data_IF_939657020631
#
_entry.id   IF_939657020631
#
_cell.length_a   1.000
_cell.length_b   1.000
_cell.length_c   1.000
_cell.angle_alpha   90.00
_cell.angle_beta   90.00
_cell.angle_gamma   90.00
#
_symmetry.space_group_name_H-M   'P 1'
#
loop_
_entity.id
_entity.type
_entity.pdbx_description
1 polymer ?
#
# COMPACT_ATOMS: atom_id res chain seq x y z
N UNK A 1 18.51 -13.10 -13.64
CA UNK A 1 17.74 -12.30 -12.91
C UNK A 1 17.88 -12.60 -11.37
N UNK A 2 18.07 -11.86 -10.59
CA UNK A 2 18.30 -12.27 -8.92
C UNK A 2 17.35 -12.92 -8.19
N UNK A 3 17.91 -13.59 -7.69
CA UNK A 3 16.30 -14.30 -6.66
C UNK A 3 16.30 -13.58 -5.91
N UNK A 4 14.89 -14.12 -5.22
CA UNK A 4 14.28 -13.01 -4.22
C UNK A 4 14.92 -12.86 -2.73
N UNK A 5 15.39 -13.52 -2.67
CA UNK A 5 16.65 -13.65 -1.48
C UNK A 5 17.69 -13.33 -1.59
N UNK A 6 18.21 -13.41 -2.94
CA UNK A 6 19.50 -11.69 -3.26
C UNK A 6 19.05 -10.62 -2.75
N UNK A 7 17.99 -10.52 -3.43
CA UNK A 7 17.00 -9.01 -3.35
C UNK A 7 17.02 -8.63 -1.70
N UNK A 8 16.41 -9.23 -1.16
CA UNK A 8 16.46 -9.44 0.43
C UNK A 8 17.48 -9.57 1.17
N UNK A 9 18.64 -9.59 0.69
CA UNK A 9 20.03 -9.74 1.36
C UNK A 9 20.69 -8.10 1.00
N UNK A 10 20.46 -8.00 -0.19
CA UNK A 10 21.21 -6.66 -0.32
C UNK A 10 20.01 -5.49 1.11
N UNK A 11 18.60 -5.55 0.45
CA UNK A 11 18.30 -4.47 1.27
C UNK A 11 18.22 -4.93 2.93
N UNK A 12 18.17 -5.54 3.45
CA UNK A 12 19.26 -6.20 4.66
C UNK A 12 20.36 -5.33 4.88
N UNK A 13 21.17 -5.95 4.22
CA UNK A 13 22.36 -4.89 4.35
C UNK A 13 22.40 -3.60 4.29
N UNK A 14 21.76 -3.28 3.55
CA UNK A 14 21.65 -1.67 3.41
C UNK A 14 21.03 -1.08 4.57
N UNK A 15 19.95 -1.91 4.86
CA UNK A 15 19.35 -1.40 6.25
C UNK A 15 20.49 -1.13 7.50
N UNK A 16 20.98 -2.55 7.86
CA UNK A 16 21.74 -2.94 8.25
C UNK A 16 23.70 -1.71 8.45
N UNK A 17 23.72 -1.11 7.33
CA UNK A 17 24.65 -0.27 7.05
C UNK A 17 24.56 0.90 7.45
N UNK A 18 22.93 1.04 7.50
CA UNK A 18 22.06 2.69 8.33
C UNK A 18 22.23 3.64 7.29
N UNK A 19 22.39 3.38 5.96
CA UNK A 19 21.84 4.01 4.85
C UNK A 19 21.21 5.08 5.03
N UNK A 20 19.86 5.19 5.72
CA UNK A 20 18.91 6.04 6.00
C UNK A 20 18.68 6.41 7.45
N UNK A 21 19.60 5.96 8.45
CA UNK A 21 19.68 6.93 9.49
C UNK A 21 19.45 8.00 9.95
N UNK A 22 20.34 8.91 8.69
CA UNK A 22 20.34 10.20 8.57
C UNK A 22 19.30 11.26 8.13
N UNK A 23 18.46 11.84 8.60
CA UNK A 23 17.18 12.39 8.16
C UNK A 23 17.50 13.46 6.88
N UNK A 24 18.45 13.94 6.57
CA UNK A 24 19.07 14.75 5.23
C UNK A 24 19.00 13.91 4.10
N UNK A 25 19.60 12.90 4.48
CA UNK A 25 19.75 11.82 3.45
C UNK A 25 17.91 11.53 3.61
N UNK A 26 17.17 10.99 4.27
CA UNK A 26 16.04 10.47 3.84
C UNK A 26 14.86 11.82 3.13
N UNK A 27 14.70 13.39 3.74
CA UNK A 27 14.12 13.92 3.27
C UNK A 27 14.82 14.56 1.58
N UNK A 28 16.26 14.43 1.13
CA UNK A 28 16.51 14.03 -0.03
C UNK A 28 15.91 12.92 -1.02
N UNK A 29 15.82 12.26 0.07
CA UNK A 29 15.37 11.26 -1.64
C UNK A 29 13.37 11.07 -1.28
N UNK A 30 12.86 11.71 -0.23
CA UNK A 30 11.59 12.09 -0.50
C UNK A 30 11.49 13.33 -1.01
N UNK A 31 11.94 14.24 -1.18
CA UNK A 31 12.17 15.34 -2.32
C UNK A 31 12.70 14.70 -3.89
N UNK A 32 13.49 13.92 -3.89
CA UNK A 32 13.70 13.12 -5.51
C UNK A 32 12.39 12.36 -5.53
N UNK A 33 12.16 11.33 -5.06
CA UNK A 33 10.95 10.61 -5.16
C UNK A 33 9.70 11.27 -5.42
N UNK A 34 9.10 12.73 -4.70
CA UNK A 34 7.94 14.20 -5.42
C UNK A 34 8.71 14.23 -6.42
N UNK A 35 9.86 15.01 -6.84
CA UNK A 35 10.23 15.50 -7.95
C UNK A 35 9.99 14.51 -9.23
N UNK A 36 10.85 13.52 -9.16
CA UNK A 36 10.34 12.43 -10.27
C UNK A 36 8.90 11.95 -10.46
N UNK A 37 8.12 11.80 -9.34
CA UNK A 37 6.91 11.35 -10.04
C UNK A 37 6.61 12.37 -10.83
N UNK A 38 6.88 13.85 -10.39
CA UNK A 38 6.21 15.09 -10.95
C UNK A 38 6.49 15.11 -12.17
N UNK A 39 7.06 14.67 -12.57
CA UNK A 39 8.71 14.87 -13.89
C UNK A 39 7.69 13.95 -14.73
N UNK A 40 7.30 12.84 -14.73
CA UNK A 40 6.81 11.83 -14.76
C UNK A 40 5.14 11.52 -14.42
N UNK A 41 4.66 12.36 -14.19
CA UNK A 41 3.27 12.24 -14.44
C UNK A 41 2.26 12.05 -15.31
N UNK A 42 2.53 12.35 -16.25
CA UNK A 42 1.95 12.16 -17.58
C UNK A 42 1.78 10.61 -18.23
N UNK A 43 3.01 10.04 -17.99
CA UNK A 43 3.38 8.25 -18.30
C UNK A 43 2.94 7.85 -17.32
N UNK A 44 2.98 7.96 -16.33
CA UNK A 44 2.21 7.33 -14.65
C UNK A 44 1.06 7.38 -15.16
N UNK A 45 0.17 8.26 -15.57
CA UNK A 45 -1.19 8.53 -15.43
C UNK A 45 -1.81 7.19 -16.56
N UNK A 46 -1.27 7.43 -17.84
CA UNK A 46 -1.04 6.65 -18.66
C UNK A 46 -1.20 5.43 -18.50
N UNK A 47 -0.01 4.90 -17.75
CA UNK A 47 0.40 3.51 -17.09
C UNK A 47 -0.74 3.29 -16.55
N UNK A 48 -1.34 3.58 -15.44
CA UNK A 48 -1.93 3.31 -14.79
C UNK A 48 -4.03 2.75 -15.25
N UNK A 49 -3.87 4.27 -16.40
CA UNK A 49 -4.85 3.96 -17.19
C UNK A 49 -5.25 3.18 -17.94
N UNK A 50 -4.07 2.67 -18.71
CA UNK A 50 -3.93 1.51 -19.52
C UNK A 50 -3.72 0.09 -18.95
N UNK A 51 -3.11 -0.50 -17.21
CA UNK A 51 -2.90 -1.11 -16.70
C UNK A 51 -4.52 -1.82 -15.78
N UNK A 52 -4.83 -0.65 -15.26
CA UNK A 52 -6.32 -0.53 -14.47
C UNK A 52 -7.23 -0.24 -15.42
N UNK A 53 -7.48 0.04 -16.73
CA UNK A 53 -8.69 0.85 -17.54
C UNK A 53 -9.77 1.42 -16.51
N UNK A 54 -9.04 2.55 -16.00
CA UNK A 54 -9.05 3.56 -15.02
C UNK A 54 -9.81 4.56 -16.29
N UNK A 55 -10.10 5.55 -15.42
CA UNK A 55 -10.43 7.25 -15.77
C UNK A 55 -8.84 7.87 -15.36
N UNK A 56 -9.04 9.09 -16.62
CA UNK A 56 -7.91 9.89 -16.29
C UNK A 56 -7.60 10.44 -14.82
N UNK A 57 -8.85 10.82 -14.91
CA UNK A 57 -9.48 11.44 -13.47
C UNK A 57 -8.99 11.07 -12.15
N UNK A 58 -9.26 9.19 -11.81
CA UNK A 58 -9.21 8.67 -10.84
C UNK A 58 -7.64 8.07 -11.14
N UNK A 59 -6.87 8.27 -12.13
CA UNK A 59 -5.11 8.13 -11.82
C UNK A 59 -4.23 9.03 -11.83
N UNK A 60 -5.28 10.49 -12.01
CA UNK A 60 -4.41 11.63 -11.11
C UNK A 60 -4.65 11.79 -10.19
N UNK A 61 -5.70 11.42 -9.49
CA UNK A 61 -5.87 11.77 -8.08
C UNK A 61 -5.30 10.46 -7.24
N UNK A 62 -5.29 9.46 -8.08
CA UNK A 62 -4.24 8.45 -7.19
C UNK A 62 -2.21 8.97 -7.35
N UNK A 63 -2.21 9.66 -8.37
CA UNK A 63 -1.00 10.10 -8.12
C UNK A 63 -1.08 11.60 -7.17
N UNK A 64 -1.91 12.29 -7.03
CA UNK A 64 -2.20 13.67 -6.28
C UNK A 64 -1.76 12.91 -4.81
N UNK A 65 -2.82 11.89 -4.20
CA UNK A 65 -2.78 11.39 -3.20
C UNK A 65 -1.45 11.01 -2.65
N UNK A 66 -0.93 10.38 -3.44
CA UNK A 66 0.69 9.76 -3.56
C UNK A 66 1.71 10.93 -3.44
N UNK A 67 1.73 12.31 -4.23
CA UNK A 67 2.71 13.21 -4.28
C UNK A 67 1.94 13.79 -2.63
N UNK A 68 1.00 13.87 -2.16
CA UNK A 68 0.76 14.39 -0.99
C UNK A 68 0.90 13.85 0.15
N UNK A 69 1.10 12.32 -0.17
CA UNK A 69 1.38 11.17 0.88
C UNK A 69 3.42 11.67 1.81
N UNK A 70 3.78 11.62 0.00
CA UNK A 70 5.25 11.88 0.35
C UNK A 70 5.94 13.81 1.18
N UNK A 71 4.37 14.87 0.73
CA UNK A 71 5.06 15.55 1.05
C UNK A 71 4.78 16.09 2.70
N UNK A 72 3.56 15.33 2.69
CA UNK A 72 3.32 15.31 4.56
C UNK A 72 4.74 14.31 5.27
N UNK A 73 4.91 13.53 4.82
CA UNK A 73 6.53 12.76 5.37
C UNK A 73 7.47 13.44 5.65
N UNK A 74 7.61 14.04 4.57
CA UNK A 74 8.74 14.80 4.35
C UNK A 74 8.43 16.15 5.44
N UNK A 75 7.73 16.80 5.76
CA UNK A 75 7.23 17.87 6.22
C UNK A 75 7.69 17.41 7.70
N UNK A 76 6.68 16.45 8.08
CA UNK A 76 7.06 15.37 9.23
C UNK A 76 8.77 15.59 9.75
N UNK A 77 9.50 15.20 8.66
CA UNK A 77 11.13 14.87 9.34
C UNK A 77 12.01 16.11 9.65
N UNK A 78 11.41 16.33 11.06
CA UNK A 78 12.12 17.74 11.40
C UNK A 78 13.53 17.39 11.74
N UNK A 79 14.85 17.99 11.18
CA UNK A 79 15.97 17.55 11.46
C UNK A 79 16.72 18.39 12.77
N UNK A 80 15.85 20.24 12.61
CA UNK A 80 16.46 20.33 13.96
C UNK A 80 16.32 19.77 15.30
N UNK A 81 14.93 19.22 15.86
CA UNK A 81 14.71 18.36 16.88
C UNK A 81 15.60 17.57 16.37
N UNK A 82 15.59 16.57 15.45
CA UNK A 82 16.74 15.58 15.83
C UNK A 82 18.29 16.04 16.22
N UNK A 83 18.69 16.84 15.29
CA UNK A 83 20.11 17.43 16.22
C UNK A 83 20.06 17.58 17.27
N UNK A 84 19.18 18.19 17.67
CA UNK A 84 18.88 18.67 19.58
C UNK A 84 18.83 17.35 20.30
N UNK A 85 18.44 16.48 19.99
CA UNK A 85 18.52 15.10 20.58
C UNK A 85 19.57 14.29 20.23
N UNK A 86 20.08 14.11 18.83
CA UNK A 86 21.18 13.92 19.00
C UNK A 86 22.52 14.65 19.82
N UNK A 87 22.55 16.07 19.85
CA UNK A 87 23.62 16.85 20.96
C UNK A 87 22.62 16.14 22.32
N UNK A 88 21.85 16.02 23.13
CA UNK A 88 21.42 16.53 24.17
C UNK A 88 21.85 14.31 24.61
N UNK A 89 21.78 13.56 23.71
CA UNK A 89 22.54 11.72 23.85
C UNK A 89 24.17 12.24 23.97
N UNK A 90 24.59 13.14 23.14
CA UNK A 90 26.56 13.06 23.17
C UNK A 90 26.69 14.06 24.87
N UNK A 91 25.69 14.49 25.01
CA UNK A 91 25.56 15.20 26.74
C UNK A 91 25.30 14.27 27.69
N UNK A 92 25.04 13.10 27.24
CA UNK A 92 24.83 11.86 28.93
C UNK A 92 23.39 11.75 28.79
N UNK A 93 22.12 12.59 28.25
CA UNK A 93 21.38 12.40 28.08
C UNK A 93 20.25 10.78 27.69
N UNK A 94 19.83 9.68 28.77
CA UNK A 94 19.11 9.21 27.98
C UNK A 94 17.92 9.33 27.02
N UNK A 95 18.15 8.83 26.01
CA UNK A 95 17.79 8.70 24.40
C UNK A 95 16.26 7.89 24.05
N UNK A 96 15.47 7.76 25.94
CA UNK A 96 14.30 7.26 25.54
C UNK A 96 13.27 7.28 24.44
N UNK A 97 13.02 8.51 23.88
CA UNK A 97 12.11 8.99 22.77
C UNK A 97 12.81 8.94 21.46
N UNK A 98 13.72 8.47 21.02
CA UNK A 98 14.52 7.92 20.13
C UNK A 98 13.82 6.72 18.98
N UNK A 99 12.97 6.86 18.02
CA UNK A 99 12.69 5.89 16.80
C UNK A 99 13.44 5.64 16.32
N UNK A 100 13.38 4.30 16.50
CA UNK A 100 14.48 3.37 15.61
C UNK A 100 14.20 2.57 14.24
N UNK A 101 14.26 2.67 13.13
CA UNK A 101 13.54 1.79 11.75
C UNK A 101 13.57 0.36 12.86
N UNK A 102 12.41 -0.42 12.23
CA UNK A 102 12.15 -1.66 13.05
C UNK A 102 12.59 -3.02 12.15
N UNK A 103 13.58 -2.31 10.81
CA UNK A 103 14.21 -3.42 9.82
C UNK A 103 13.17 -3.54 8.76
N UNK A 104 14.28 -4.30 7.63
CA UNK A 104 13.45 -3.79 6.58
C UNK A 104 12.14 -4.41 6.27
N UNK A 105 11.16 -3.42 5.71
CA UNK A 105 9.80 -3.23 4.95
C UNK A 105 9.30 -4.42 3.94
N UNK A 106 8.24 -5.71 3.93
CA UNK A 106 7.91 -6.25 2.89
C UNK A 106 6.41 -5.13 2.41
N UNK A 107 6.25 -4.73 1.66
CA UNK A 107 4.87 -3.82 0.47
C UNK A 107 4.39 -5.18 -0.35
N UNK A 108 2.99 -4.95 0.03
CA UNK A 108 2.20 -5.87 -1.01
C UNK A 108 1.29 -4.89 -0.80
N UNK A 109 1.38 -4.11 -2.65
CA UNK A 109 0.43 -3.50 -2.75
C UNK A 109 -0.96 -4.07 -3.18
N UNK A 110 -2.12 -3.14 -2.85
CA UNK A 110 -3.55 -3.14 -2.92
C UNK A 110 -3.43 -3.61 -4.97
N UNK A 111 -4.62 -4.62 -5.64
CA UNK A 111 -4.38 -4.44 -7.09
C UNK A 111 -5.50 -3.30 -7.80
N UNK A 112 -6.05 -2.56 -6.89
CA UNK A 112 -7.08 -1.73 -7.11
C UNK A 112 -6.62 0.10 -7.01
N UNK A 113 -5.51 0.23 -5.57
CA UNK A 113 -4.80 1.27 -6.05
C UNK A 113 -3.33 1.12 -6.62
N UNK A 114 -2.84 0.72 -7.30
CA UNK A 114 -1.34 -0.30 -7.35
C UNK A 114 -0.34 0.70 -6.93
N UNK A 115 -0.67 2.24 -7.48
CA UNK A 115 0.57 3.23 -7.42
C UNK A 115 0.54 3.73 -6.55
N UNK A 116 -0.46 4.41 -5.61
CA UNK A 116 -0.71 4.57 -4.24
C UNK A 116 -0.45 3.77 -3.43
N UNK A 117 -0.82 2.61 -3.42
CA UNK A 117 -0.38 1.07 -2.32
C UNK A 117 1.29 0.91 -2.63
N UNK A 118 2.12 1.31 -3.55
CA UNK A 118 3.22 1.32 -3.49
C UNK A 118 3.95 2.66 -3.30
N UNK A 119 3.81 3.72 -3.51
CA UNK A 119 4.65 5.04 -2.60
C UNK A 119 3.95 5.68 -1.93
N UNK A 120 2.64 4.86 -1.28
CA UNK A 120 2.92 5.65 0.20
C UNK A 120 3.28 4.89 0.95
N UNK A 121 3.43 3.66 1.50
CA UNK A 121 4.39 2.50 2.34
C UNK A 121 5.45 2.81 1.76
N UNK A 122 6.13 2.94 0.70
CA UNK A 122 7.48 3.14 0.41
C UNK A 122 7.82 4.69 1.13
N UNK A 123 7.37 5.63 1.16
CA UNK A 123 7.48 7.09 1.33
C UNK A 123 7.72 6.72 2.91
N UNK A 124 6.53 6.42 3.47
CA UNK A 124 6.63 5.98 4.87
C UNK A 124 8.32 5.13 5.29
N UNK A 125 8.72 4.25 4.52
CA UNK A 125 9.55 3.47 4.68
C UNK A 125 10.44 4.01 4.95
N UNK A 126 10.99 4.81 3.70
CA UNK A 126 12.01 6.25 3.70
C UNK A 126 12.21 7.09 4.64
N UNK A 127 10.92 7.38 5.44
CA UNK A 127 10.76 8.49 6.49
C UNK A 127 11.14 7.79 7.46
N UNK A 128 10.96 6.74 8.22
CA UNK A 128 11.15 5.81 8.96
C UNK A 128 12.79 5.49 9.37
N UNK A 129 13.38 5.32 8.29
CA UNK A 129 14.90 5.43 8.08
C UNK A 129 15.10 3.79 7.82
N UNK A 130 14.17 3.27 7.11
CA UNK A 130 13.57 1.64 6.90
C UNK A 130 14.06 1.81 5.42
N UNK A 131 14.57 0.27 4.91
CA UNK A 131 14.83 -0.17 3.77
C UNK A 131 13.82 -0.69 3.27
N UNK A 132 13.28 -0.95 1.66
CA UNK A 132 12.19 -1.85 1.80
C UNK A 132 12.46 -2.46 0.38
N UNK A 133 11.63 -3.60 0.49
CA UNK A 133 11.06 -4.79 -0.83
C UNK A 133 9.74 -4.58 -1.18
N UNK A 134 9.19 -4.12 -2.69
CA UNK A 134 7.37 -3.87 -2.95
C UNK A 134 7.62 -5.48 -4.12
N UNK A 135 6.73 -6.23 -3.48
CA UNK A 135 6.32 -6.65 -4.30
C UNK A 135 5.29 -6.11 -6.13
N UNK A 136 5.60 -6.41 -7.28
CA UNK A 136 5.04 -5.98 -8.26
C UNK A 136 3.92 -5.91 -8.16
N UNK A 137 3.13 -4.84 -8.48
CA UNK A 137 1.80 -4.73 -8.20
C UNK A 137 0.94 -6.09 -9.22
N UNK A 138 0.42 -6.42 -9.17
CA UNK A 138 -0.56 -8.02 -9.77
C UNK A 138 -1.24 -6.77 -11.31
N UNK A 139 -0.57 -7.87 -12.20
CA UNK A 139 -0.99 -7.50 -13.60
C UNK A 139 -0.97 -5.60 -14.13
N UNK A 140 -0.23 -5.36 -13.29
CA UNK A 140 0.32 -4.31 -13.99
C UNK A 140 1.56 -4.12 -14.92
N UNK A 141 1.87 -4.12 -16.00
CA UNK A 141 3.00 -4.40 -16.81
C UNK A 141 3.51 -3.47 -16.96
N UNK A 142 2.82 -2.62 -17.48
CA UNK A 142 3.44 -0.78 -17.87
C UNK A 142 3.89 -0.51 -16.75
N UNK A 143 3.20 -0.25 -15.48
CA UNK A 143 3.38 0.93 -13.93
C UNK A 143 4.24 -0.06 -13.76
N UNK A 144 4.37 -1.28 -13.58
CA UNK A 144 5.71 -1.99 -13.13
C UNK A 144 7.16 -1.37 -13.93
N UNK A 145 6.91 -0.97 -15.03
CA UNK A 145 8.34 -0.33 -15.85
C UNK A 145 8.58 0.65 -15.05
N UNK A 146 7.21 1.59 -15.17
CA UNK A 146 7.39 3.12 -14.94
C UNK A 146 7.93 3.30 -13.09
N UNK A 147 7.62 1.96 -12.60
CA UNK A 147 7.59 2.18 -10.63
C UNK A 147 9.18 1.91 -10.58
N UNK A 148 9.81 0.79 -11.33
CA UNK A 148 11.09 0.86 -11.38
C UNK A 148 12.29 1.49 -11.65
N UNK A 149 12.31 2.51 -13.19
CA UNK A 149 12.40 3.74 -13.21
C UNK A 149 12.62 4.52 -12.46
N UNK A 150 11.34 4.66 -11.94
CA UNK A 150 10.83 6.04 -10.84
C UNK A 150 11.80 5.96 -9.78
N UNK A 151 11.63 4.66 -9.46
CA UNK A 151 12.61 4.21 -8.25
C UNK A 151 14.45 4.18 -8.29
N UNK A 152 14.29 3.59 -8.85
CA UNK A 152 16.03 3.21 -9.35
C UNK A 152 16.32 4.85 -9.62
N UNK A 153 15.67 5.88 -10.22
CA UNK A 153 16.30 6.89 -10.12
C UNK A 153 15.75 8.15 -9.10
N UNK A 154 15.42 7.35 -7.90
CA UNK A 154 14.54 8.29 -6.80
C UNK A 154 15.51 8.05 -5.13
N UNK A 155 15.56 6.97 -5.38
CA UNK A 155 15.78 6.51 -4.00
C UNK A 155 17.17 5.50 -4.10
N UNK A 156 17.99 5.04 -2.84
CA UNK A 156 19.00 4.16 -2.88
C UNK A 156 18.76 2.95 -3.83
N UNK A 157 19.15 2.41 -4.75
CA UNK A 157 18.78 0.93 -5.38
C UNK A 157 19.27 -0.61 -4.84
N UNK A 158 19.89 -0.03 -3.45
CA UNK A 158 20.36 -1.29 -2.42
C UNK A 158 19.26 -1.11 -1.52
N UNK A 159 18.65 -0.01 -1.16
CA UNK A 159 17.64 -0.22 0.31
C UNK A 159 16.00 -0.28 -0.33
N UNK A 160 15.85 -0.10 -1.70
CA UNK A 160 14.77 0.12 -1.82
C UNK A 160 14.58 -0.66 -4.02
N UNK A 161 13.74 -1.90 -3.57
CA UNK A 161 14.20 -2.85 -4.92
C UNK A 161 12.44 -3.11 -4.82
N UNK A 162 11.53 -3.17 -6.30
CA UNK A 162 10.51 -3.57 -6.69
C UNK A 162 11.22 -5.65 -6.98
N UNK A 163 10.15 -6.47 -6.40
CA UNK A 163 10.56 -7.54 -7.44
C UNK A 163 9.90 -7.83 -8.65
N UNK A 164 10.34 -8.61 -9.56
CA UNK A 164 10.22 -8.73 -10.61
C UNK A 164 8.98 -9.08 -11.35
N UNK A 165 8.34 -10.00 -10.16
CA UNK A 165 6.90 -10.15 -10.89
C UNK A 165 6.23 -10.36 -8.87
N UNK A 166 4.80 -10.72 -8.88
CA UNK A 166 4.39 -11.18 -8.25
C UNK A 166 3.96 -12.35 -7.79
N UNK A 167 4.74 -13.30 -7.72
CA UNK A 167 4.39 -15.11 -8.17
C UNK A 167 4.30 -15.18 -6.82
N UNK A 168 3.69 -17.05 -6.87
CA UNK A 168 3.91 -17.07 -5.57
C UNK A 168 4.80 -17.52 -4.56
N UNK A 169 6.12 -18.54 -5.92
CA UNK A 169 7.53 -18.55 -5.32
C UNK A 169 7.76 -17.35 -4.64
N UNK A 170 8.19 -16.17 -5.43
CA UNK A 170 8.90 -15.09 -4.56
C UNK A 170 7.84 -14.63 -3.38
N UNK A 171 6.88 -14.49 -3.34
CA UNK A 171 5.95 -14.28 -2.38
C UNK A 171 6.06 -15.32 -0.52
N UNK A 172 6.48 -16.27 -1.21
CA UNK A 172 6.91 -17.49 -0.69
C UNK A 172 8.62 -17.55 0.41
N UNK A 173 9.44 -17.18 -0.61
CA UNK A 173 10.54 -16.59 -0.49
C UNK A 173 10.97 -15.92 0.31
N UNK A 174 10.23 -14.87 0.27
CA UNK A 174 10.31 -13.54 1.00
C UNK A 174 9.37 -13.74 2.57
N UNK A 175 8.16 -14.46 2.31
CA UNK A 175 7.62 -14.57 3.58
C UNK A 175 8.43 -15.37 4.95
N UNK A 176 9.69 -16.28 4.38
CA UNK A 176 10.71 -16.91 5.20
C UNK A 176 11.45 -15.66 5.90
N UNK A 177 11.69 -14.46 5.61
CA UNK A 177 12.78 -13.97 6.01
C UNK A 177 11.92 -12.71 7.02
N UNK A 178 12.91 -12.42 7.68
CA UNK A 178 12.92 -11.35 8.87
C UNK A 178 12.94 -10.24 8.35
N UNK A 179 11.47 -9.54 8.35
CA UNK A 179 11.31 -8.38 8.27
C UNK A 179 10.71 -7.54 9.71
N UNK A 180 10.88 -6.39 9.50
CA UNK A 180 10.55 -5.68 10.68
C UNK A 180 9.14 -4.66 10.82
N UNK A 181 8.66 -4.99 9.87
CA UNK A 181 6.96 -4.40 8.97
C UNK A 181 6.96 -5.01 8.02
N UNK A 182 5.52 -4.74 7.96
CA UNK A 182 5.17 -5.13 6.42
C UNK A 182 3.51 -4.12 6.39
N UNK A 183 3.43 -3.64 4.87
CA UNK A 183 2.54 -2.98 4.37
C UNK A 183 1.39 -4.39 3.59
N UNK A 184 0.50 -4.72 3.91
CA UNK A 184 -0.05 -5.88 3.09
C UNK A 184 -1.40 -5.24 3.13
N UNK A 185 -1.15 -5.13 2.07
CA UNK A 185 -2.92 -4.07 0.79
C UNK A 185 -3.66 -4.85 0.07
N UNK A 186 -2.58 -5.97 -0.23
CA UNK A 186 -3.58 -7.46 -1.14
C UNK A 186 -4.37 -7.91 -0.19
N UNK A 187 -5.46 -7.85 -0.18
CA UNK A 187 -6.27 -7.74 0.94
C UNK A 187 -6.46 -9.75 0.34
N UNK A 188 -6.95 -10.21 -0.49
CA UNK A 188 -7.35 -11.54 -0.96
C UNK A 188 -5.95 -12.56 -0.16
N UNK A 189 -4.35 -11.69 -0.92
CA UNK A 189 -3.48 -12.80 -0.22
C UNK A 189 -2.89 -12.33 1.01
N UNK A 190 -3.95 -11.44 1.72
CA UNK A 190 -3.37 -10.86 3.11
C UNK A 190 -2.93 -12.00 4.29
N UNK A 191 -4.03 -12.86 4.34
CA UNK A 191 -3.88 -13.66 5.60
C UNK A 191 -3.00 -15.04 5.45
N UNK A 192 -2.52 -15.18 4.10
CA UNK A 192 -1.79 -16.85 3.89
C UNK A 192 -0.18 -15.90 4.32
N UNK A 193 -0.19 -14.77 3.70
CA UNK A 193 1.27 -13.92 3.73
C UNK A 193 1.22 -13.56 5.16
N UNK A 194 0.48 -13.08 5.99
CA UNK A 194 0.76 -12.56 7.58
C UNK A 194 0.69 -13.71 8.01
N UNK A 195 0.73 -15.00 7.99
CA UNK A 195 0.58 -15.99 9.23
C UNK A 195 2.21 -16.75 8.68
N UNK A 196 2.80 -16.32 7.64
CA UNK A 196 3.66 -16.71 7.27
C UNK A 196 5.02 -15.96 7.68
N UNK A 197 4.77 -14.64 7.65
CA UNK A 197 5.44 -13.42 8.09
C UNK A 197 5.88 -13.75 9.90
N UNK A 198 4.53 -13.98 10.45
CA UNK A 198 4.43 -13.77 12.16
C UNK A 198 5.23 -15.33 12.53
N UNK A 199 5.33 -16.41 11.19
CA UNK A 199 5.83 -17.94 12.17
C UNK A 199 7.47 -17.16 12.22
N UNK A 200 7.90 -16.29 10.61
CA UNK A 200 9.02 -15.92 10.97
C UNK A 200 9.86 -14.79 12.16
N UNK A 201 8.97 -13.83 12.42
CA UNK A 201 9.11 -12.67 12.96
C UNK A 201 7.89 -13.03 14.17
N UNK A 202 7.51 -13.21 14.73
CA UNK A 202 6.37 -12.98 16.20
C UNK A 202 6.45 -11.71 16.33
N UNK A 203 7.24 -10.51 16.24
CA UNK A 203 7.05 -9.11 16.53
C UNK A 203 6.79 -8.01 15.40
N UNK A 204 6.66 -8.55 14.20
CA UNK A 204 7.12 -7.69 13.35
C UNK A 204 5.09 -7.20 13.40
N UNK A 205 5.55 -5.66 12.77
CA UNK A 205 4.47 -4.69 12.63
C UNK A 205 3.74 -4.74 10.89
N UNK A 206 2.27 -5.21 11.36
CA UNK A 206 2.24 -5.58 9.78
C UNK A 206 0.78 -4.21 10.07
N UNK A 207 0.79 -3.25 8.84
CA UNK A 207 0.17 -2.59 8.36
C UNK A 207 -0.80 -2.82 6.58
N UNK A 208 -2.46 -3.00 7.25
CA UNK A 208 -3.16 -3.80 6.09
C UNK A 208 -4.49 -2.81 6.65
N UNK A 209 -4.98 -2.33 5.59
CA UNK A 209 -6.41 -1.53 5.55
C UNK A 209 -7.63 -2.76 6.31
N UNK A 210 -7.98 -2.64 7.10
CA UNK A 210 -9.63 -2.70 7.16
C UNK A 210 -10.09 -3.66 6.06
N UNK A 211 -10.48 -5.12 6.61
CA UNK A 211 -10.84 -6.09 5.30
C UNK A 211 -12.54 -6.04 5.64
N UNK A 212 -13.13 -4.97 6.08
CA UNK A 212 -14.76 -4.65 6.48
C UNK A 212 -15.56 -4.34 5.41
N UNK A 213 -17.09 -5.18 5.02
CA UNK A 213 -17.65 -4.56 4.13
C UNK A 213 -18.47 -3.15 4.94
N UNK A 214 -18.10 -2.16 3.59
CA UNK A 214 -18.17 -0.88 3.77
C UNK A 214 -19.62 -0.70 3.26
N UNK A 215 -20.34 -0.36 4.43
CA UNK A 215 -21.77 0.12 4.46
C UNK A 215 -22.36 1.44 4.71
N UNK A 216 -23.16 2.04 3.98
CA UNK A 216 -23.44 3.87 4.01
C UNK A 216 -25.37 3.54 3.95
N UNK A 217 -25.31 3.73 4.92
CA UNK A 217 -26.84 4.11 5.51
C UNK A 217 -27.32 5.19 5.54
N UNK A 218 -28.81 5.37 4.95
CA UNK A 218 -29.46 6.44 4.41
C UNK A 218 -30.60 6.75 4.83
N UNK A 219 -30.64 7.33 5.60
CA UNK A 219 -31.70 7.93 6.52
C UNK A 219 -32.52 8.64 5.92
N UNK A 220 -34.11 8.29 6.07
CA UNK A 220 -35.85 8.71 5.67
C UNK A 220 -35.43 10.32 5.31
N UNK A 221 -34.91 11.24 6.02
CA UNK A 221 -35.47 12.39 5.81
C UNK A 221 -34.07 13.18 4.82
N UNK A 222 -33.32 12.43 4.78
CA UNK A 222 -32.12 13.18 3.39
C UNK A 222 -33.28 14.15 2.64
N UNK A 223 -32.59 15.20 2.36
CA UNK A 223 -33.53 16.16 1.81
C UNK A 223 -32.87 16.26 -0.21
N UNK A 224 -31.78 15.65 -0.37
CA UNK A 224 -31.67 15.50 -1.66
C UNK A 224 -30.51 14.29 -1.64
N UNK A 225 -31.53 13.22 -2.12
CA UNK A 225 -31.33 11.82 -2.23
C UNK A 225 -30.57 11.58 -3.65
N UNK A 226 -31.13 12.42 -4.81
CA UNK A 226 -29.90 12.12 -5.92
C UNK A 226 -28.56 12.56 -5.63
N UNK A 227 -28.39 13.85 -4.65
CA UNK A 227 -26.27 14.17 -4.27
C UNK A 227 -26.02 12.79 -3.89
N UNK A 228 -27.21 12.15 -3.14
CA UNK A 228 -26.49 10.77 -1.99
C UNK A 228 -26.12 9.57 -2.96
N UNK A 229 -26.94 9.55 -4.04
CA UNK A 229 -27.37 8.43 -4.87
C UNK A 229 -26.03 8.60 -6.09
N UNK A 230 -25.90 10.23 -6.02
CA UNK A 230 -24.84 10.36 -7.29
C UNK A 230 -23.33 9.55 -6.51
N UNK A 231 -23.32 10.25 -5.47
CA UNK A 231 -22.39 10.33 -4.54
C UNK A 231 -21.40 8.74 -4.26
N UNK A 232 -22.79 8.08 -3.98
CA UNK A 232 -22.98 6.42 -3.35
C UNK A 232 -22.40 5.49 -5.17
N UNK A 233 -22.43 5.91 -6.51
CA UNK A 233 -22.23 5.60 -7.26
C UNK A 233 -20.74 5.80 -7.84
N UNK A 234 -20.74 7.23 -7.83
CA UNK A 234 -19.56 7.63 -7.96
C UNK A 234 -18.37 6.72 -6.97
N UNK A 235 -18.47 6.72 -5.66
CA UNK A 235 -17.68 5.79 -4.57
C UNK A 235 -17.57 4.39 -4.45
N UNK A 236 -18.82 3.93 -5.51
CA UNK A 236 -18.73 2.11 -5.06
C UNK A 236 -18.35 1.89 -6.18
N UNK A 237 -17.49 0.27 -6.08
CA UNK A 237 -16.39 -0.12 -7.74
C UNK A 237 -17.15 -0.51 -8.84
N UNK A 238 -16.35 0.21 -9.98
CA UNK A 238 -17.00 0.49 -11.16
C UNK A 238 -17.58 -0.91 -11.93
N UNK A 239 -17.54 -2.04 -11.07
CA UNK A 239 -17.90 -3.67 -11.67
C UNK A 239 -18.93 -3.98 -10.59
N UNK A 240 -20.18 -3.50 -10.95
CA UNK A 240 -21.45 -4.34 -10.97
C UNK A 240 -21.72 -5.16 -11.67
N UNK A 241 -21.59 -6.58 -12.01
CA UNK A 241 -21.70 -7.66 -12.85
C UNK A 241 -23.31 -7.09 -12.65
N UNK A 242 -24.28 -7.15 -13.82
CA UNK A 242 -25.90 -7.02 -13.63
C UNK A 242 -26.34 -8.32 -12.99
N UNK A 243 -26.66 -8.17 -11.49
CA UNK A 243 -27.50 -9.22 -11.29
C UNK A 243 -28.54 -9.84 -12.15
N UNK A 244 -28.01 -10.66 -11.66
CA UNK A 244 -29.50 -11.80 -12.81
C UNK A 244 -30.97 -11.30 -12.62
N UNK A 245 -31.78 -10.83 -13.56
CA UNK A 245 -33.01 -9.62 -13.07
C UNK A 245 -33.69 -11.21 -12.79
N UNK A 246 -34.57 -11.17 -11.84
CA UNK A 246 -35.54 -11.93 -11.14
C UNK A 246 -36.53 -11.84 -12.06
N UNK A 247 -36.58 -11.83 -13.45
CA UNK A 247 -37.95 -12.41 -14.11
C UNK A 247 -38.00 -14.05 -13.97
N UNK A 248 -39.04 -14.54 -13.10
CA UNK A 248 -39.26 -15.95 -12.58
C UNK A 248 -40.02 -16.22 -11.84
N UNK A 249 -41.44 -16.30 -12.83
CA UNK A 249 -43.13 -16.42 -12.08
C UNK A 249 -43.32 -16.87 -10.31
N UNK A 250 -44.06 -16.64 -9.76
CA UNK A 250 -44.37 -17.42 -8.92
C UNK A 250 -45.09 -18.52 -8.93
N UNK A 251 -45.35 -19.14 -8.42
CA UNK A 251 -46.16 -20.86 -8.97
C UNK A 251 -47.45 -20.67 -8.05
N UNK A 252 -48.63 -21.09 -8.12
CA UNK A 252 -49.77 -20.73 -7.43
C UNK A 252 -49.75 -21.07 -6.17
N UNK A 253 -50.47 -20.32 -5.10
CA UNK A 253 -50.52 -20.88 -3.61
C UNK A 253 -51.44 -21.89 -3.10
N UNK A 254 -51.36 -23.24 -3.22
CA UNK A 254 -51.85 -24.52 -3.04
C UNK A 254 -52.80 -24.35 -1.40
N UNK A 255 -53.61 -24.67 -1.44
CA UNK A 255 -54.53 -24.06 -0.11
C UNK A 255 -54.36 -25.81 0.47
N UNK A 256 -53.40 -25.96 1.19
CA UNK A 256 -53.77 -26.86 2.08
C UNK A 256 -54.76 -26.98 3.48
N UNK A 257 -55.80 -27.64 3.20
CA UNK A 257 -57.13 -27.61 4.85
C UNK A 257 -55.79 -28.39 5.58
N UNK A 258 -55.59 -27.69 7.02
CA UNK A 258 -55.73 -28.62 8.26
C UNK A 258 -56.96 -29.71 8.64
N UNK A 259 -56.41 -30.30 8.71
CA UNK A 259 -57.32 -31.57 9.43
C UNK A 259 -57.01 -31.71 10.77
N UNK A 260 -57.61 -31.25 12.10
CA UNK A 260 -57.47 -31.66 13.33
C UNK A 260 -57.84 -33.38 13.77
N UNK A 261 -57.14 -33.62 14.45
CA UNK A 261 -57.12 -34.91 14.76
C UNK A 261 -57.59 -34.89 15.91
N UNK A 262 -59.07 -35.90 16.63
CA UNK A 262 -59.80 -36.28 18.48
C UNK A 262 -58.28 -37.59 18.56
#
# INVERSE_FOLDING_TARGET
MASALHQYRTVSAAWADGRLENVLQRQKELALLHSNIKGSSTDLIKAICDDLQTSKASAADELQLALDSIKHLYDDLDFPSTLAMEKQVRKGASSSSNLIALGPVLIDPSPYSPFLSVIAPLAAAVAAGSSAIVLAPSASGNLNTELRTLINKSLDVEAFVITESDSADIRRELSKQHFGAAALQNLPLRDDLFTSLYKTNLLIRVLSPPSRISAAFVDRPVQDLGAVASHLISSGPSSLDPLPSAGGNLPPRNKHKFSSPT
#
